data_IF_318679731719
#
_entry.id   IF_318679731719
#
_cell.length_a   1.000
_cell.length_b   1.000
_cell.length_c   1.000
_cell.angle_alpha   90.00
_cell.angle_beta   90.00
_cell.angle_gamma   90.00
#
_symmetry.space_group_name_H-M   'P 1'
#
loop_
_entity.id
_entity.type
_entity.pdbx_description
1 polymer ?
#
# COMPACT_ATOMS: atom_id res chain seq x y z
N UNK A 1 -11.95 7.95 12.32
CA UNK A 1 -13.65 7.94 11.93
C UNK A 1 -13.96 6.80 10.78
N UNK A 2 -14.19 5.58 11.21
CA UNK A 2 -14.23 4.02 10.49
C UNK A 2 -15.24 4.75 9.32
N UNK A 3 -15.58 4.14 8.09
CA UNK A 3 -16.03 3.68 6.76
C UNK A 3 -16.62 2.96 7.74
N UNK A 4 -17.68 2.96 8.36
CA UNK A 4 -18.95 1.88 8.85
C UNK A 4 -19.78 1.37 7.19
N UNK A 5 -19.44 -0.13 7.21
CA UNK A 5 -20.04 -0.14 6.18
C UNK A 5 -21.71 -0.01 6.06
N UNK A 6 -22.15 1.12 4.79
CA UNK A 6 -23.69 1.58 5.34
C UNK A 6 -24.48 0.51 4.88
N UNK A 7 -23.83 -0.67 4.30
CA UNK A 7 -24.74 -1.75 4.13
C UNK A 7 -25.61 -2.62 5.67
N UNK A 8 -25.03 -2.25 6.67
CA UNK A 8 -24.85 -2.75 8.05
C UNK A 8 -25.81 -1.93 8.71
N UNK A 9 -26.00 -0.92 8.65
CA UNK A 9 -26.56 -0.17 9.67
C UNK A 9 -28.40 0.42 8.93
N UNK A 10 -29.16 0.67 9.15
CA UNK A 10 -31.07 1.30 8.56
C UNK A 10 -30.68 2.80 8.46
N UNK A 11 -29.57 3.27 9.22
CA UNK A 11 -29.53 4.63 8.87
C UNK A 11 -28.36 4.77 8.14
N UNK A 12 -28.26 5.58 7.26
CA UNK A 12 -26.89 5.73 6.07
C UNK A 12 -25.61 6.66 6.75
N UNK A 13 -24.30 6.31 6.60
CA UNK A 13 -23.50 6.78 7.06
C UNK A 13 -23.48 8.33 6.80
N UNK A 14 -23.29 9.10 7.96
CA UNK A 14 -23.57 10.78 7.33
C UNK A 14 -22.36 11.08 6.48
N UNK A 15 -21.16 10.22 6.58
CA UNK A 15 -20.15 10.45 5.27
C UNK A 15 -20.32 10.45 4.25
N UNK A 16 -21.10 9.28 3.71
CA UNK A 16 -21.57 8.79 2.37
C UNK A 16 -22.15 9.94 1.49
N UNK A 17 -22.42 10.83 1.82
CA UNK A 17 -23.16 11.82 0.74
C UNK A 17 -22.00 13.10 0.68
N UNK A 18 -20.91 13.06 1.36
CA UNK A 18 -20.06 14.09 1.33
C UNK A 18 -18.70 12.84 0.44
N UNK A 19 -18.56 11.75 0.37
CA UNK A 19 -17.68 11.19 -0.15
C UNK A 19 -18.48 10.61 -1.59
N UNK A 20 -19.87 10.52 -1.67
CA UNK A 20 -20.50 10.57 -3.06
C UNK A 20 -20.17 12.09 -3.83
N UNK A 21 -20.52 13.12 -3.46
CA UNK A 21 -20.22 14.58 -3.91
C UNK A 21 -18.80 14.62 -4.33
N UNK A 22 -17.64 14.55 -3.63
CA UNK A 22 -17.00 14.32 -3.89
C UNK A 22 -16.19 13.34 -5.31
N UNK A 23 -16.65 12.25 -5.59
CA UNK A 23 -16.35 11.22 -6.41
C UNK A 23 -16.92 12.04 -8.05
N UNK A 24 -18.28 12.56 -7.71
CA UNK A 24 -19.02 13.32 -8.75
C UNK A 24 -18.37 14.64 -9.20
N UNK A 25 -17.79 15.81 -8.06
CA UNK A 25 -16.82 16.54 -8.53
C UNK A 25 -15.60 16.10 -9.31
N UNK A 26 -14.99 15.33 -9.08
CA UNK A 26 -13.64 14.66 -9.37
C UNK A 26 -13.93 13.93 -11.14
N UNK A 27 -15.49 13.40 -11.01
CA UNK A 27 -15.51 13.25 -12.24
C UNK A 27 -16.18 14.32 -13.07
N UNK A 28 -16.27 15.77 -12.51
CA UNK A 28 -16.81 16.54 -13.39
C UNK A 28 -15.87 17.40 -14.47
N UNK A 29 -16.10 18.36 -15.12
CA UNK A 29 -15.12 19.36 -15.80
C UNK A 29 -15.40 20.49 -14.89
N UNK A 30 -15.31 20.88 -14.04
CA UNK A 30 -15.35 21.99 -12.95
C UNK A 30 -13.59 22.29 -12.68
N UNK A 31 -13.16 23.61 -12.83
CA UNK A 31 -12.05 24.17 -12.70
C UNK A 31 -11.20 23.80 -11.61
N UNK A 32 -12.23 23.29 -10.53
CA UNK A 32 -11.31 22.94 -9.52
C UNK A 32 -11.07 21.37 -9.15
N UNK A 33 -12.42 20.31 -10.24
CA UNK A 33 -11.49 18.97 -10.41
C UNK A 33 -10.58 19.38 -11.19
N UNK A 34 -10.24 20.09 -12.01
CA UNK A 34 -9.19 20.26 -13.03
C UNK A 34 -8.05 19.98 -12.49
N UNK A 35 -7.80 20.92 -11.48
CA UNK A 35 -6.80 21.54 -10.37
C UNK A 35 -6.16 20.30 -9.68
N UNK A 36 -7.54 19.66 -8.84
CA UNK A 36 -7.43 18.79 -8.39
C UNK A 36 -6.61 17.47 -9.15
N UNK A 37 -7.29 16.86 -10.05
CA UNK A 37 -6.70 15.75 -10.95
C UNK A 37 -5.23 15.98 -10.88
N UNK A 38 -4.73 17.41 -11.66
CA UNK A 38 -3.64 18.27 -11.70
C UNK A 38 -2.77 17.78 -10.86
N UNK A 39 -3.31 18.07 -9.66
CA UNK A 39 -2.03 17.79 -8.60
C UNK A 39 -1.86 16.40 -8.26
N UNK A 40 -3.06 15.52 -8.37
CA UNK A 40 -2.96 13.99 -7.99
C UNK A 40 -1.59 13.65 -9.04
N UNK A 41 -2.28 13.93 -10.45
CA UNK A 41 -0.79 13.33 -11.51
C UNK A 41 0.46 14.01 -10.89
N UNK A 42 0.69 15.45 -10.27
CA UNK A 42 2.01 15.53 -10.14
C UNK A 42 2.59 14.71 -9.06
N UNK A 43 1.62 14.62 -8.40
CA UNK A 43 2.49 14.07 -6.93
C UNK A 43 2.22 11.86 -6.98
N UNK A 44 2.30 11.98 -8.32
CA UNK A 44 1.37 10.55 -8.80
C UNK A 44 3.06 10.03 -8.51
N UNK A 45 3.25 8.27 -7.84
CA UNK A 45 4.36 8.34 -8.18
C UNK A 45 4.76 7.31 -9.56
N UNK A 46 6.05 7.38 -9.81
CA UNK A 46 5.67 7.27 -11.69
C UNK A 46 6.01 5.44 -12.09
N UNK A 47 6.21 4.59 -10.87
CA UNK A 47 6.52 3.34 -10.98
C UNK A 47 8.02 3.24 -11.48
N UNK A 48 8.99 3.83 -11.98
CA UNK A 48 9.68 4.04 -12.62
C UNK A 48 11.11 3.25 -12.17
N UNK A 49 11.01 2.66 -11.05
CA UNK A 49 12.17 2.56 -10.07
C UNK A 49 13.12 1.92 -10.93
N UNK A 50 14.64 2.42 -11.30
CA UNK A 50 15.87 1.38 -11.98
C UNK A 50 16.59 0.62 -10.82
N UNK A 51 16.33 0.59 -9.69
CA UNK A 51 17.22 -0.10 -8.84
C UNK A 51 16.39 -1.16 -8.47
N UNK A 52 17.22 -2.45 -7.94
CA UNK A 52 16.05 -3.64 -7.57
C UNK A 52 15.79 -3.08 -5.95
N UNK A 53 14.72 -3.66 -6.16
CA UNK A 53 13.73 -2.71 -4.64
C UNK A 53 12.94 -4.43 -4.37
N UNK A 54 12.53 -4.47 -2.93
CA UNK A 54 12.18 -5.55 -2.62
C UNK A 54 10.94 -3.96 -1.04
N UNK A 55 9.70 -4.32 -1.81
CA UNK A 55 8.52 -3.95 -0.56
C UNK A 55 8.60 -5.06 0.16
N UNK A 56 8.46 -4.88 1.26
CA UNK A 56 8.06 -5.42 2.60
C UNK A 56 6.46 -4.51 3.15
N UNK A 57 5.55 -5.78 3.38
CA UNK A 57 4.23 -4.94 3.63
C UNK A 57 3.81 -5.93 4.45
N UNK A 58 2.79 -5.36 5.45
CA UNK A 58 1.72 -6.12 6.19
C UNK A 58 1.04 -6.42 5.66
N UNK A 59 -0.15 -7.56 5.62
CA UNK A 59 -1.22 -7.99 4.89
C UNK A 59 -2.43 -7.06 5.46
N UNK A 60 -2.44 -7.27 7.08
CA UNK A 60 -3.11 -6.17 8.14
C UNK A 60 -3.03 -4.59 8.29
N UNK A 61 -1.68 -4.44 7.13
CA UNK A 61 -1.80 -2.57 7.39
C UNK A 61 -3.32 -1.72 6.69
N UNK A 62 -3.92 -1.21 7.86
CA UNK A 62 -5.59 -0.58 8.51
C UNK A 62 -4.90 1.11 8.02
N UNK A 63 -3.52 1.56 7.41
CA UNK A 63 -3.74 2.78 7.29
C UNK A 63 -3.10 2.96 6.30
N UNK A 64 -2.63 1.90 5.52
CA UNK A 64 -1.83 1.61 3.66
C UNK A 64 -2.23 0.64 3.05
N UNK A 65 -3.92 0.23 3.05
CA UNK A 65 -4.13 -1.28 2.29
C UNK A 65 -2.78 -1.80 1.72
N UNK A 66 -2.65 -2.96 1.72
CA UNK A 66 -1.82 -3.39 0.60
C UNK A 66 -2.77 -3.09 -1.28
N UNK A 67 -3.58 -3.34 -1.25
CA UNK A 67 -4.38 -3.47 -1.87
C UNK A 67 -4.59 -2.13 -3.04
N UNK A 68 -4.89 -1.22 -2.21
CA UNK A 68 -4.48 -0.10 -2.90
C UNK A 68 -2.89 0.88 -3.20
N UNK A 69 -2.21 -0.17 -2.42
CA UNK A 69 -0.72 1.00 -2.49
C UNK A 69 0.08 -0.06 -2.76
N UNK A 70 0.86 -1.00 -2.05
CA UNK A 70 1.86 -2.14 -2.98
C UNK A 70 1.84 -3.18 -4.07
N UNK A 71 0.55 -3.44 -4.45
CA UNK A 71 0.41 -4.52 -5.18
C UNK A 71 0.09 -3.97 -6.57
N UNK A 72 -0.72 -2.80 -6.30
CA UNK A 72 -0.93 -1.80 -7.88
C UNK A 72 0.48 -1.47 -8.02
N UNK A 73 1.16 -0.83 -7.01
CA UNK A 73 2.50 -0.27 -7.28
C UNK A 73 3.50 -1.48 -8.25
N UNK A 74 3.36 -2.78 -7.31
CA UNK A 74 4.10 -3.79 -7.99
C UNK A 74 3.91 -3.87 -9.60
N UNK A 75 2.59 -4.00 -10.06
CA UNK A 75 2.03 -4.19 -10.80
C UNK A 75 2.32 -3.15 -12.44
N UNK A 76 2.05 -2.11 -11.94
CA UNK A 76 2.90 -0.77 -12.65
C UNK A 76 4.43 -0.95 -12.94
N UNK A 77 5.20 -1.30 -11.45
CA UNK A 77 6.72 -1.00 -12.10
C UNK A 77 7.60 -2.05 -12.54
N UNK A 78 6.71 -3.25 -12.55
CA UNK A 78 6.72 -4.34 -13.12
C UNK A 78 6.59 -4.07 -14.59
N UNK A 79 5.41 -4.13 -15.21
CA UNK A 79 5.13 -3.38 -16.70
C UNK A 79 5.79 -1.96 -17.14
N UNK A 80 6.30 -1.75 -16.58
CA UNK A 80 7.91 -0.43 -16.71
C UNK A 80 9.32 -1.30 -16.95
N UNK A 81 9.45 -2.60 -16.31
CA UNK A 81 10.56 -3.29 -16.38
C UNK A 81 11.64 -3.38 -15.48
N UNK A 82 10.77 -2.84 -14.00
CA UNK A 82 11.50 -2.92 -13.02
C UNK A 82 11.86 -4.46 -12.44
N UNK A 83 13.16 -4.33 -12.09
CA UNK A 83 13.64 -5.53 -10.78
C UNK A 83 12.59 -4.97 -9.36
N UNK A 84 12.02 -6.02 -9.38
CA UNK A 84 11.15 -5.54 -8.01
C UNK A 84 10.10 -6.59 -7.44
N UNK A 85 10.42 -6.95 -6.23
CA UNK A 85 9.44 -7.82 -5.46
C UNK A 85 8.55 -7.31 -4.49
N UNK A 86 7.93 -8.15 -4.09
CA UNK A 86 6.69 -8.15 -2.55
C UNK A 86 6.93 -8.76 -1.75
N UNK A 87 7.27 -8.44 -0.37
CA UNK A 87 7.04 -9.34 0.62
C UNK A 87 5.69 -9.13 1.34
N UNK A 88 4.71 -9.85 1.12
CA UNK A 88 3.32 -9.38 2.29
C UNK A 88 3.69 -10.36 3.31
N UNK A 89 3.67 -10.24 4.49
CA UNK A 89 3.93 -10.53 6.04
C UNK A 89 2.29 -10.48 6.49
N UNK A 90 2.21 -11.99 6.33
CA UNK A 90 0.99 -12.09 7.02
C UNK A 90 0.98 -11.41 8.48
N UNK A 91 -0.02 -11.29 9.25
CA UNK A 91 -0.84 -10.73 10.23
C UNK A 91 0.19 -9.53 10.43
N UNK A 92 0.65 -9.07 9.83
CA UNK A 92 1.30 -7.57 10.27
C UNK A 92 0.62 -6.27 9.68
N UNK A 93 1.18 -5.47 10.70
CA UNK A 93 0.44 -4.06 10.53
C UNK A 93 1.23 -3.14 9.90
N UNK A 94 1.34 -2.19 10.03
CA UNK A 94 2.03 -0.65 9.22
C UNK A 94 3.67 -0.14 10.37
N UNK A 95 3.30 -0.55 11.48
CA UNK A 95 4.36 -0.03 12.25
C UNK A 95 4.33 -1.01 13.56
N UNK A 96 6.07 -1.80 14.10
CA UNK A 96 6.26 -2.19 14.76
C UNK A 96 5.54 -1.85 16.15
N UNK A 97 5.69 -0.65 16.51
CA UNK A 97 4.98 -0.11 17.53
C UNK A 97 3.42 -0.49 17.99
N UNK A 98 2.35 -0.73 16.94
CA UNK A 98 1.42 -1.47 17.33
C UNK A 98 1.48 -2.69 18.20
N UNK A 99 2.67 -3.30 17.76
CA UNK A 99 2.67 -5.21 18.73
C UNK A 99 2.72 -5.28 20.41
N UNK A 100 3.13 -4.02 20.29
CA UNK A 100 3.16 -2.91 22.21
C UNK A 100 1.80 -2.87 22.61
N UNK A 101 0.93 -2.80 21.82
CA UNK A 101 -0.55 -2.46 21.93
C UNK A 101 -0.96 -3.93 22.45
N UNK A 102 -1.86 -4.11 23.60
CA UNK A 102 -2.35 -5.51 24.00
C UNK A 102 -3.40 -6.24 23.71
N UNK A 103 -4.20 -5.28 22.68
CA UNK A 103 -4.94 -6.01 21.33
C UNK A 103 -4.28 -6.52 20.10
N UNK A 104 -3.06 -5.95 20.19
CA UNK A 104 -2.20 -6.04 18.66
C UNK A 104 -0.49 -7.36 18.73
N UNK A 105 -0.77 -7.38 20.36
CA UNK A 105 0.51 -8.04 20.54
C UNK A 105 0.45 -9.08 20.18
N UNK A 106 -0.28 -9.87 19.20
CA UNK A 106 -0.32 -10.89 18.69
C UNK A 106 0.11 -10.77 17.13
N UNK A 107 0.54 -9.65 16.62
CA UNK A 107 0.69 -9.66 14.78
C UNK A 107 1.99 -9.68 14.76
N UNK A 108 2.25 -9.73 13.24
CA UNK A 108 3.91 -10.04 13.04
C UNK A 108 4.73 -8.42 12.83
N UNK A 109 5.82 -8.57 13.47
CA UNK A 109 6.60 -7.77 13.35
C UNK A 109 6.98 -7.54 12.01
N UNK A 110 7.40 -6.28 11.54
CA UNK A 110 7.46 -6.04 9.96
C UNK A 110 9.68 -6.02 9.97
N UNK A 111 10.07 -5.40 11.17
CA UNK A 111 11.05 -5.05 10.95
C UNK A 111 12.04 -6.41 10.87
N UNK A 112 12.01 -7.53 11.21
CA UNK A 112 12.73 -8.40 11.17
C UNK A 112 12.49 -8.73 9.48
N UNK A 113 11.37 -9.01 9.14
CA UNK A 113 11.42 -9.03 7.73
C UNK A 113 11.82 -7.89 6.66
N UNK A 114 11.97 -7.06 7.07
CA UNK A 114 12.77 -5.46 6.29
C UNK A 114 14.24 -5.73 6.65
N UNK A 115 14.67 -6.24 7.64
CA UNK A 115 16.09 -6.89 7.74
C UNK A 115 16.28 -8.00 6.36
N UNK A 116 16.23 -8.94 6.75
CA UNK A 116 15.77 -9.85 5.60
C UNK A 116 16.06 -9.84 4.48
N UNK A 117 15.22 -8.28 4.29
CA UNK A 117 14.77 -7.95 2.23
C UNK A 117 16.05 -7.73 2.00
N UNK A 118 17.15 -6.55 3.52
CA UNK A 118 17.75 -5.70 3.14
C UNK A 118 18.99 -6.65 2.82
N UNK A 119 19.12 -7.76 3.53
CA UNK A 119 20.24 -9.03 3.27
C UNK A 119 20.05 -9.59 2.05
N UNK A 120 18.88 -10.17 1.42
CA UNK A 120 18.31 -10.77 0.49
C UNK A 120 19.13 -9.58 -0.49
N UNK A 121 18.90 -8.17 -0.60
CA UNK A 121 18.99 -7.34 -1.41
C UNK A 121 20.81 -7.36 -1.64
N UNK A 122 21.59 -6.79 -0.25
CA UNK A 122 23.12 -7.15 -0.26
C UNK A 122 23.50 -8.46 -0.69
N UNK A 123 23.09 -9.93 -0.89
CA UNK A 123 23.56 -10.74 -1.70
C UNK A 123 23.30 -10.83 -2.82
N UNK A 124 22.29 -10.01 -3.39
CA UNK A 124 21.91 -10.05 -4.97
C UNK A 124 22.79 -8.26 -5.64
N UNK A 125 23.27 -7.96 -4.76
CA UNK A 125 23.90 -6.96 -5.20
C UNK A 125 25.48 -7.46 -5.23
N UNK A 126 26.06 -8.23 -4.41
CA UNK A 126 26.89 -9.21 -4.84
C UNK A 126 26.91 -10.51 -5.96
N UNK A 127 26.29 -10.42 -6.67
CA UNK A 127 26.31 -11.37 -7.60
C UNK A 127 25.52 -12.71 -7.75
N UNK A 128 23.87 -12.36 -6.54
CA UNK A 128 23.26 -13.31 -6.16
C UNK A 128 21.91 -13.29 -6.81
N UNK A 129 21.16 -13.84 -6.56
CA UNK A 129 19.73 -14.02 -7.62
C UNK A 129 19.01 -12.84 -7.06
N UNK A 130 17.92 -12.17 -8.12
CA UNK A 130 17.34 -11.49 -7.84
C UNK A 130 16.09 -11.63 -6.23
N UNK A 131 15.77 -11.23 -5.48
CA UNK A 131 14.95 -11.82 -4.11
C UNK A 131 13.63 -11.97 -4.86
N UNK A 132 13.04 -13.19 -4.46
CA UNK A 132 11.69 -13.38 -4.80
C UNK A 132 10.64 -12.72 -4.32
N UNK A 133 9.49 -12.79 -5.38
CA UNK A 133 7.69 -12.46 -4.37
C UNK A 133 7.60 -13.61 -3.16
N UNK A 134 7.11 -13.50 -1.94
CA UNK A 134 6.66 -13.67 -0.92
C UNK A 134 4.99 -13.05 -1.26
N UNK A 135 4.06 -13.96 -1.71
CA UNK A 135 2.50 -13.46 -1.54
C UNK A 135 2.31 -14.10 -1.13
N UNK A 136 1.09 -14.05 -0.35
CA UNK A 136 0.17 -14.82 0.40
C UNK A 136 -0.96 -15.20 -0.71
N UNK A 137 -1.14 -16.61 -0.41
CA UNK A 137 -2.37 -17.24 -1.29
C UNK A 137 -3.25 -17.13 -0.33
#
# INVERSE_FOLDING_TARGET
MGLVDGLATAVPDASFAGLRCLRDLLASDDAIAQQVRASIAATRASAQTRVPTVIVHGDHDSIIPLEFSSRPYLAAARANGARIALWEVPNAQHFDAFVALPKLAGMTPLMPQAYAAMDALIAHLDGGAMPEDRLKR
#
